data_IF_395486745163
#
_entry.id   IF_395486745163
#
_cell.length_a   1.000
_cell.length_b   1.000
_cell.length_c   1.000
_cell.angle_alpha   90.00
_cell.angle_beta   90.00
_cell.angle_gamma   90.00
#
_symmetry.space_group_name_H-M   'P 1'
#
loop_
_entity.id
_entity.type
_entity.pdbx_description
1 polymer ?
#
# COMPACT_ATOMS: atom_id res chain seq x y z
N UNK A 1 -7.05 54.80 21.68
CA UNK A 1 -6.80 53.42 20.94
C UNK A 1 -5.11 53.74 21.29
N UNK A 2 -4.36 53.54 22.06
CA UNK A 2 -2.72 53.50 23.13
C UNK A 2 -1.83 53.45 21.62
N UNK A 3 -1.51 53.96 20.76
CA UNK A 3 -0.15 53.67 19.79
C UNK A 3 0.99 53.90 20.61
N UNK A 4 1.48 52.34 20.62
CA UNK A 4 2.94 52.28 21.60
C UNK A 4 3.39 52.13 20.30
N UNK A 5 4.76 53.71 20.55
CA UNK A 5 5.76 53.37 19.67
C UNK A 5 7.38 53.25 20.25
N UNK A 6 7.23 52.03 20.01
CA UNK A 6 8.56 50.94 20.27
C UNK A 6 8.86 49.66 20.51
N UNK A 7 7.73 49.04 20.74
CA UNK A 7 7.94 47.52 20.74
C UNK A 7 9.08 46.84 19.47
N UNK A 8 10.28 47.27 19.69
CA UNK A 8 11.06 46.40 18.87
C UNK A 8 10.74 44.81 18.86
N UNK A 9 10.11 44.77 17.91
CA UNK A 9 9.53 43.12 16.48
C UNK A 9 10.67 42.14 17.36
N UNK A 10 10.58 40.92 17.98
CA UNK A 10 11.70 40.43 17.38
C UNK A 10 11.51 39.85 15.82
N UNK A 11 12.67 39.78 15.15
CA UNK A 11 13.23 38.88 14.17
C UNK A 11 12.72 37.46 14.23
N UNK A 12 11.34 36.57 14.03
CA UNK A 12 11.45 35.40 14.25
C UNK A 12 11.52 34.96 13.18
N UNK A 13 12.62 33.63 13.06
CA UNK A 13 12.92 32.35 11.95
C UNK A 13 12.38 31.87 12.45
N UNK A 14 11.65 30.84 11.23
CA UNK A 14 11.13 29.08 11.89
C UNK A 14 12.76 28.27 12.00
N UNK A 15 12.27 27.40 12.81
CA UNK A 15 13.58 26.56 12.40
C UNK A 15 14.00 25.25 11.04
N UNK A 16 14.87 24.70 10.70
CA UNK A 16 15.68 24.84 9.43
C UNK A 16 14.29 23.78 9.42
N UNK A 17 13.52 24.04 7.25
CA UNK A 17 12.42 23.23 7.29
C UNK A 17 11.25 23.48 7.92
N UNK A 18 11.13 24.60 8.37
CA UNK A 18 9.85 24.73 8.94
C UNK A 18 9.33 25.85 8.65
N UNK A 19 8.11 26.58 8.11
CA UNK A 19 7.47 27.51 7.82
C UNK A 19 6.30 27.68 8.96
N UNK A 20 6.46 29.63 8.89
CA UNK A 20 5.16 29.69 9.65
C UNK A 20 3.67 29.38 9.05
N UNK A 21 2.63 29.42 9.60
CA UNK A 21 1.12 29.46 9.31
C UNK A 21 0.96 30.97 9.99
N UNK A 22 0.72 31.89 9.21
CA UNK A 22 0.10 33.30 9.73
C UNK A 22 -1.53 33.23 9.80
N UNK A 23 -1.83 34.06 11.20
CA UNK A 23 -3.14 34.24 11.49
C UNK A 23 -3.72 35.05 11.09
N UNK A 24 -2.52 36.24 11.08
CA UNK A 24 -2.91 37.69 10.67
C UNK A 24 -1.80 38.43 10.18
N UNK A 25 -2.09 38.94 9.09
CA UNK A 25 -0.79 39.51 8.37
C UNK A 25 -0.60 41.34 8.90
N UNK A 26 -1.49 41.61 10.00
CA UNK A 26 -1.51 43.08 10.25
C UNK A 26 -1.57 42.82 11.85
N UNK A 27 -0.88 42.69 12.93
CA UNK A 27 -1.15 42.71 14.23
C UNK A 27 -0.96 44.46 14.52
N UNK A 28 0.53 44.99 13.58
CA UNK A 28 0.55 46.47 14.26
C UNK A 28 1.09 47.15 13.35
N UNK A 29 1.04 46.41 12.22
CA UNK A 29 0.41 47.83 10.46
C UNK A 29 2.30 47.94 10.58
N UNK A 30 3.37 47.42 10.79
CA UNK A 30 4.36 46.79 10.45
C UNK A 30 4.99 46.29 9.41
N UNK A 31 5.64 46.54 8.60
CA UNK A 31 5.72 45.26 7.26
C UNK A 31 6.38 43.58 8.23
N UNK A 32 5.81 42.65 7.62
CA UNK A 32 6.14 41.59 8.15
C UNK A 32 6.34 40.88 9.68
N UNK A 33 5.49 42.31 10.27
CA UNK A 33 4.57 41.96 11.72
C UNK A 33 3.46 40.63 11.59
N UNK A 34 3.17 39.31 11.82
CA UNK A 34 2.10 38.53 11.79
C UNK A 34 2.31 37.85 12.85
N UNK A 35 0.43 37.35 13.54
CA UNK A 35 0.05 36.61 14.37
C UNK A 35 0.98 34.99 13.82
N UNK A 36 1.36 34.42 14.67
CA UNK A 36 1.65 32.66 13.97
C UNK A 36 0.65 32.26 15.01
N UNK A 37 -0.29 31.18 13.98
CA UNK A 37 -1.08 30.18 14.53
C UNK A 37 -0.19 29.06 14.85
N UNK A 38 0.64 28.75 13.76
CA UNK A 38 1.17 27.27 14.08
C UNK A 38 2.54 27.97 12.92
N UNK A 39 3.41 26.22 13.09
CA UNK A 39 4.51 25.97 12.21
C UNK A 39 3.92 24.81 11.71
N UNK A 40 4.77 24.53 10.37
CA UNK A 40 4.37 23.56 9.56
C UNK A 40 5.54 23.06 9.00
N UNK A 41 6.01 21.40 8.95
CA UNK A 41 7.35 20.71 8.31
C UNK A 41 6.96 20.63 6.87
N UNK A 42 8.20 21.00 5.92
CA UNK A 42 7.96 21.14 5.27
C UNK A 42 8.45 19.18 4.61
N UNK A 43 9.36 18.79 5.22
CA UNK A 43 9.24 17.50 5.03
C UNK A 43 8.01 16.77 5.06
N UNK A 44 7.15 16.70 6.16
CA UNK A 44 6.22 16.25 6.14
C UNK A 44 4.77 16.11 4.93
N UNK A 45 4.93 17.84 4.74
CA UNK A 45 4.02 17.88 3.44
C UNK A 45 4.32 17.12 2.49
N UNK A 46 6.03 17.50 2.19
CA UNK A 46 6.67 16.49 0.65
C UNK A 46 6.31 15.14 0.81
N UNK A 47 6.13 14.55 2.02
CA UNK A 47 5.56 13.29 2.77
C UNK A 47 4.40 12.58 2.19
N UNK A 48 3.32 13.81 2.54
CA UNK A 48 1.66 13.69 2.22
C UNK A 48 1.54 13.63 1.25
N UNK A 49 1.81 14.78 0.25
CA UNK A 49 2.00 14.50 -0.67
C UNK A 49 2.42 13.62 -2.09
N UNK A 50 3.44 12.96 -1.41
CA UNK A 50 3.76 11.82 -2.07
C UNK A 50 3.09 10.30 -1.61
N UNK A 51 2.69 10.24 -0.57
CA UNK A 51 1.80 9.09 -0.07
C UNK A 51 0.31 9.54 -1.06
N UNK A 52 -0.22 10.41 -0.76
CA UNK A 52 -1.11 10.39 -1.86
C UNK A 52 -1.27 10.44 -3.33
N UNK A 53 0.30 10.57 -3.55
CA UNK A 53 0.40 10.16 -5.44
C UNK A 53 0.35 8.52 -5.70
N UNK A 54 1.24 7.85 -4.57
CA UNK A 54 1.28 6.67 -4.59
C UNK A 54 -0.51 5.79 -4.25
N UNK A 55 -1.01 6.74 -3.29
CA UNK A 55 -2.62 5.25 -3.31
C UNK A 55 -3.03 6.15 -4.83
N UNK A 56 -3.18 6.99 -5.29
CA UNK A 56 -3.91 7.34 -6.13
C UNK A 56 -3.24 5.93 -7.76
N UNK A 57 -1.82 6.04 -7.87
CA UNK A 57 -1.29 4.95 -8.64
C UNK A 57 -1.83 4.14 -8.25
N UNK A 58 -1.87 3.45 -6.68
CA UNK A 58 -2.25 1.99 -6.49
C UNK A 58 -3.69 1.54 -7.01
N UNK A 59 -4.18 2.47 -6.74
CA UNK A 59 -6.11 2.26 -7.36
C UNK A 59 -5.73 2.24 -8.27
N UNK A 60 -5.33 2.62 -9.60
CA UNK A 60 -5.31 3.00 -10.84
C UNK A 60 -4.60 1.23 -10.93
N UNK A 61 -3.82 0.91 -10.48
CA UNK A 61 -3.22 -0.23 -11.06
C UNK A 61 -4.39 -1.85 -10.57
N UNK A 62 -4.57 -1.40 -9.18
CA UNK A 62 -5.83 -2.20 -9.32
C UNK A 62 -7.12 -2.29 -9.78
N UNK A 63 -7.62 -1.18 -9.95
CA UNK A 63 -8.40 -1.32 -11.33
C UNK A 63 -8.18 -1.92 -12.72
N UNK A 64 -6.86 -1.43 -13.10
CA UNK A 64 -6.32 -2.00 -14.08
C UNK A 64 -6.49 -3.68 -13.97
N UNK A 65 -5.69 -4.35 -12.76
CA UNK A 65 -6.05 -6.35 -12.52
C UNK A 65 -7.17 -6.27 -12.28
N UNK A 66 -8.16 -5.69 -11.89
CA UNK A 66 -9.61 -6.55 -11.77
C UNK A 66 -10.60 -6.58 -13.51
N UNK A 67 -9.56 -5.63 -13.75
CA UNK A 67 -10.76 -5.15 -15.61
C UNK A 67 -9.53 -6.45 -16.32
N UNK A 68 -8.46 -6.90 -16.20
CA UNK A 68 -7.73 -8.04 -16.64
C UNK A 68 -8.21 -9.11 -16.04
N UNK A 69 -8.37 -9.66 -14.80
CA UNK A 69 -8.50 -10.49 -14.11
C UNK A 69 -10.15 -10.97 -14.93
N UNK A 70 -11.29 -10.16 -14.64
CA UNK A 70 -12.54 -10.11 -15.68
C UNK A 70 -12.21 -10.66 -16.89
N UNK A 71 -11.26 -10.23 -17.82
CA UNK A 71 -10.85 -10.74 -19.63
C UNK A 71 -10.99 -12.03 -18.98
N UNK A 72 -9.63 -12.37 -18.52
CA UNK A 72 -8.86 -14.05 -18.37
C UNK A 72 -10.01 -14.30 -17.91
N UNK A 73 -10.57 -14.85 -16.94
CA UNK A 73 -11.53 -15.63 -16.53
C UNK A 73 -13.17 -15.54 -17.84
N UNK A 74 -13.03 -14.67 -18.35
CA UNK A 74 -14.26 -14.50 -18.96
C UNK A 74 -13.81 -15.23 -20.24
N UNK A 75 -12.82 -15.36 -21.15
CA UNK A 75 -12.11 -16.50 -21.74
C UNK A 75 -11.84 -17.83 -21.47
N UNK A 76 -11.84 -18.17 -20.17
CA UNK A 76 -11.65 -19.21 -19.53
C UNK A 76 -12.97 -19.90 -19.84
N UNK A 77 -14.48 -19.25 -19.49
CA UNK A 77 -15.77 -19.53 -19.41
C UNK A 77 -16.09 -20.23 -20.78
N UNK A 78 -15.43 -19.17 -21.65
CA UNK A 78 -15.91 -19.73 -23.28
C UNK A 78 -15.01 -20.43 -24.19
N UNK A 79 -14.13 -20.97 -23.46
CA UNK A 79 -13.35 -22.12 -24.11
C UNK A 79 -13.60 -23.69 -23.78
N UNK A 80 -14.81 -23.61 -22.64
CA UNK A 80 -15.23 -25.42 -22.53
C UNK A 80 -16.75 -25.50 -23.40
N UNK A 81 -17.10 -25.81 -24.14
CA UNK A 81 -18.30 -26.39 -24.71
C UNK A 81 -19.03 -27.24 -23.62
N UNK A 82 -20.43 -27.56 -23.31
CA UNK A 82 -20.71 -28.35 -22.69
C UNK A 82 -21.08 -29.37 -23.14
N UNK A 83 -19.72 -30.52 -23.29
CA UNK A 83 -20.03 -31.53 -23.49
C UNK A 83 -21.09 -32.49 -22.68
N UNK A 84 -22.26 -32.26 -22.59
CA UNK A 84 -23.40 -33.35 -22.29
C UNK A 84 -22.90 -35.18 -22.30
N UNK A 85 -22.31 -35.57 -21.42
CA UNK A 85 -22.57 -36.62 -21.08
C UNK A 85 -22.66 -37.17 -19.50
N UNK A 86 -23.13 -37.86 -19.73
CA UNK A 86 -23.86 -38.41 -18.68
C UNK A 86 -23.25 -38.73 -17.39
N UNK A 87 -23.03 -38.25 -15.93
CA UNK A 87 -22.17 -39.27 -14.65
C UNK A 87 -21.89 -38.23 -13.50
N UNK A 88 -23.05 -38.25 -12.77
CA UNK A 88 -22.73 -38.16 -11.32
C UNK A 88 -21.25 -37.32 -10.93
N UNK A 89 -21.88 -35.83 -10.82
CA UNK A 89 -20.95 -35.34 -9.73
C UNK A 89 -22.05 -34.15 -8.88
N UNK A 90 -22.03 -33.92 -7.94
CA UNK A 90 -23.08 -33.15 -7.15
C UNK A 90 -22.21 -31.82 -7.36
N UNK A 91 -22.95 -30.22 -7.97
CA UNK A 91 -22.12 -28.87 -7.66
C UNK A 91 -23.12 -28.63 -6.87
N UNK A 92 -22.58 -28.32 -5.53
CA UNK A 92 -23.06 -27.67 -4.56
C UNK A 92 -22.64 -26.19 -4.47
N UNK A 93 -22.66 -25.00 -5.06
CA UNK A 93 -22.71 -23.38 -5.31
C UNK A 93 -23.48 -23.22 -4.14
N UNK A 94 -22.56 -22.50 -3.48
CA UNK A 94 -23.29 -21.12 -2.30
C UNK A 94 -23.44 -22.31 -0.81
N UNK A 95 -22.46 -22.17 -0.17
CA UNK A 95 -22.57 -22.03 1.62
C UNK A 95 -20.82 -21.60 1.86
N UNK A 96 -20.89 -20.74 2.70
CA UNK A 96 -20.52 -20.36 3.80
C UNK A 96 -18.27 -20.30 3.66
N UNK A 97 -18.12 -19.04 4.09
CA UNK A 97 -16.80 -18.67 4.51
C UNK A 97 -15.45 -19.93 4.70
N UNK A 98 -15.10 -18.89 4.33
CA UNK A 98 -13.48 -19.61 5.07
C UNK A 98 -12.44 -19.48 4.02
N UNK A 99 -11.67 -18.38 3.47
CA UNK A 99 -10.78 -18.81 2.38
C UNK A 99 -9.24 -18.92 3.57
N UNK A 100 -9.88 -20.20 4.09
CA UNK A 100 -8.43 -20.27 4.74
C UNK A 100 -7.36 -21.05 3.69
N UNK A 101 -5.89 -20.25 3.46
CA UNK A 101 -5.12 -21.05 2.66
C UNK A 101 -4.88 -22.16 2.87
N UNK A 102 -4.88 -23.38 1.94
CA UNK A 102 -4.70 -24.59 2.29
C UNK A 102 -3.35 -24.96 2.56
N UNK A 103 -2.61 -24.97 3.98
CA UNK A 103 -1.34 -25.37 4.36
C UNK A 103 -1.22 -26.53 3.94
N UNK A 104 -1.18 -26.80 3.09
CA UNK A 104 -0.02 -28.35 2.71
C UNK A 104 1.08 -28.39 3.61
N UNK A 105 1.17 -29.40 4.53
CA UNK A 105 1.89 -30.12 5.43
C UNK A 105 3.24 -30.89 4.62
N UNK A 106 4.20 -29.96 3.49
CA UNK A 106 4.85 -30.18 2.88
C UNK A 106 6.19 -30.58 3.76
N UNK A 107 6.95 -31.76 4.08
CA UNK A 107 7.81 -31.71 4.99
C UNK A 107 8.88 -30.99 5.01
N UNK A 108 9.89 -30.60 5.88
CA UNK A 108 10.88 -29.39 6.26
C UNK A 108 11.96 -29.58 4.86
N UNK A 109 11.93 -28.74 3.66
CA UNK A 109 13.50 -28.54 2.72
C UNK A 109 14.55 -28.15 3.59
N UNK A 110 15.24 -29.35 3.12
CA UNK A 110 17.14 -29.47 3.57
C UNK A 110 17.27 -29.35 5.12
N UNK A 111 18.34 -29.42 5.79
CA UNK A 111 18.70 -29.33 7.06
C UNK A 111 19.82 -27.74 7.27
N UNK A 112 18.98 -26.98 6.23
CA UNK A 112 20.02 -25.64 6.63
C UNK A 112 19.13 -24.26 7.21
N UNK A 113 17.77 -24.87 7.26
CA UNK A 113 16.44 -24.21 8.39
C UNK A 113 16.35 -24.21 9.84
N UNK A 114 17.42 -24.59 10.48
CA UNK A 114 17.52 -24.58 12.12
C UNK A 114 17.20 -23.60 12.70
N UNK A 115 17.20 -22.28 12.33
CA UNK A 115 16.74 -20.90 12.82
C UNK A 115 15.71 -20.25 12.74
N UNK A 116 14.61 -20.89 11.51
CA UNK A 116 13.14 -20.86 10.86
C UNK A 116 12.33 -20.89 11.90
N UNK A 117 11.32 -20.05 12.07
CA UNK A 117 10.21 -20.37 12.85
C UNK A 117 9.07 -20.19 12.32
N UNK A 118 8.86 -19.55 11.51
CA UNK A 118 7.90 -19.51 10.35
C UNK A 118 8.64 -19.38 8.80
N UNK A 119 7.40 -20.09 8.01
CA UNK A 119 7.90 -20.02 6.72
C UNK A 119 6.47 -19.53 5.43
N UNK A 120 6.62 -19.13 4.15
CA UNK A 120 5.45 -18.56 3.63
C UNK A 120 6.11 -19.46 2.21
N UNK A 121 5.25 -20.21 1.31
CA UNK A 121 5.48 -20.81 -0.17
C UNK A 121 4.67 -20.12 -0.88
N UNK A 122 5.14 -19.43 -1.90
CA UNK A 122 4.36 -19.20 -3.06
C UNK A 122 3.35 -20.09 -3.91
N UNK A 123 2.78 -20.35 -4.68
CA UNK A 123 2.15 -20.92 -5.46
C UNK A 123 2.92 -21.65 -6.65
N UNK A 124 2.79 -22.87 -7.50
CA UNK A 124 3.69 -23.15 -8.32
C UNK A 124 3.45 -22.11 -9.26
N UNK A 125 4.34 -21.42 -10.03
CA UNK A 125 4.48 -20.63 -11.18
C UNK A 125 4.84 -21.37 -12.47
N UNK A 126 4.33 -21.79 -13.40
CA UNK A 126 4.97 -22.38 -14.77
C UNK A 126 5.62 -21.32 -15.83
N UNK A 127 6.63 -21.06 -16.11
CA UNK A 127 6.91 -20.72 -17.34
C UNK A 127 6.46 -21.17 -18.15
N UNK A 128 6.28 -21.37 -19.49
CA UNK A 128 6.25 -21.84 -20.59
C UNK A 128 7.45 -21.92 -21.65
N UNK A 129 7.73 -20.70 -21.59
CA UNK A 129 9.14 -20.58 -22.41
C UNK A 129 10.38 -21.02 -21.71
N UNK A 130 10.94 -21.41 -20.59
CA UNK A 130 11.68 -21.90 -19.98
C UNK A 130 11.40 -23.70 -19.52
N UNK A 131 10.01 -24.20 -19.48
CA UNK A 131 9.45 -25.24 -19.26
C UNK A 131 9.62 -25.49 -17.96
N UNK A 132 9.83 -24.76 -16.73
CA UNK A 132 10.15 -24.69 -15.61
C UNK A 132 9.44 -24.28 -14.59
N UNK A 133 9.38 -24.74 -13.48
CA UNK A 133 8.48 -24.58 -12.52
C UNK A 133 8.94 -23.93 -11.43
N UNK A 134 8.79 -22.47 -11.07
CA UNK A 134 9.54 -21.46 -9.55
C UNK A 134 8.04 -21.76 -8.69
N UNK A 135 9.10 -22.24 -7.59
CA UNK A 135 8.26 -21.80 -5.73
C UNK A 135 9.35 -20.88 -5.20
N UNK A 136 8.71 -19.67 -4.84
CA UNK A 136 9.33 -18.94 -4.15
C UNK A 136 8.87 -19.31 -2.53
N UNK A 137 10.14 -19.39 -1.77
CA UNK A 137 9.88 -20.05 -0.38
C UNK A 137 10.87 -18.91 0.66
N UNK A 138 10.05 -17.88 1.49
CA UNK A 138 10.04 -17.24 2.33
C UNK A 138 10.87 -17.92 3.79
N UNK A 139 11.75 -17.60 4.17
CA UNK A 139 11.68 -18.26 6.04
C UNK A 139 12.23 -16.84 6.95
N UNK A 140 11.24 -17.11 7.86
CA UNK A 140 11.24 -16.39 8.63
C UNK A 140 12.39 -16.60 10.05
N UNK A 141 13.83 -15.81 10.50
CA UNK A 141 14.56 -16.18 11.62
C UNK A 141 14.33 -14.76 12.28
N UNK A 142 14.36 -15.61 14.17
CA UNK A 142 14.51 -14.55 15.21
C UNK A 142 15.85 -14.16 14.97
N UNK A 143 15.73 -12.48 15.20
CA UNK A 143 17.10 -12.34 15.33
C UNK A 143 18.06 -12.29 16.52
#
# INVERSE_FOLDING_TARGET
MSRRPGASHALMLPPVGYKFIPKSDRVCGAPGCFECYDIYCQRCESKDRRIMELEMRNNDLCKNLTLLQGQLFAKLQQQHPPNNNDGSRQTSFFEGLSSQPTFRPGGPPSSSMKDAFAYVQSPVLHDPVSNRNYVATTTYTSP
#
